data_IF_299285383106
#
_entry.id   IF_299285383106
#
_cell.length_a   1.000
_cell.length_b   1.000
_cell.length_c   1.000
_cell.angle_alpha   90.00
_cell.angle_beta   90.00
_cell.angle_gamma   90.00
#
_symmetry.space_group_name_H-M   'P 1'
#
loop_
_entity.id
_entity.type
_entity.pdbx_description
1 polymer ?
#
# COMPACT_ATOMS: atom_id res chain seq x y z
N UNK A 1 78.40 -1.70 -8.38
CA UNK A 1 78.49 -1.68 -10.06
C UNK A 1 77.25 -2.42 -10.66
N UNK A 2 76.75 -1.74 -11.38
CA UNK A 2 74.90 -1.89 -12.00
C UNK A 2 74.62 -2.77 -12.45
N UNK A 3 73.24 -3.04 -12.19
CA UNK A 3 72.46 -4.13 -13.10
C UNK A 3 70.84 -4.47 -12.65
N UNK A 4 69.59 -2.98 -12.77
CA UNK A 4 69.04 -2.90 -13.76
C UNK A 4 67.52 -4.18 -13.77
N UNK A 5 66.57 -3.56 -13.90
CA UNK A 5 65.45 -4.96 -13.45
C UNK A 5 65.02 -6.08 -14.71
N UNK A 6 64.45 -7.01 -13.96
CA UNK A 6 63.62 -7.84 -15.09
C UNK A 6 62.37 -7.48 -15.15
N UNK A 7 61.34 -6.68 -15.36
CA UNK A 7 60.46 -6.90 -16.36
C UNK A 7 59.95 -7.94 -16.23
N UNK A 8 58.50 -7.53 -15.77
CA UNK A 8 57.73 -9.02 -15.33
C UNK A 8 56.64 -8.54 -16.43
N UNK A 9 56.74 -9.53 -17.70
CA UNK A 9 55.70 -9.05 -18.70
C UNK A 9 53.63 -9.69 -18.24
N UNK A 10 53.50 -8.87 -19.18
CA UNK A 10 51.82 -8.52 -19.26
C UNK A 10 51.20 -10.01 -19.23
N UNK A 11 49.81 -10.62 -18.90
CA UNK A 11 48.97 -11.07 -19.61
C UNK A 11 47.64 -11.19 -18.66
N UNK A 12 46.72 -10.29 -19.43
CA UNK A 12 45.58 -9.76 -18.82
C UNK A 12 44.56 -11.16 -18.75
N UNK A 13 43.81 -10.57 -17.59
CA UNK A 13 42.52 -11.81 -17.62
C UNK A 13 41.49 -10.52 -16.87
N UNK A 14 40.68 -10.49 -18.71
CA UNK A 14 39.48 -9.73 -18.52
C UNK A 14 38.07 -10.41 -17.58
N UNK A 15 37.79 -9.89 -16.65
CA UNK A 15 36.67 -10.48 -15.55
C UNK A 15 35.36 -9.74 -16.35
N UNK A 16 34.61 -10.47 -17.29
CA UNK A 16 33.00 -10.41 -17.86
C UNK A 16 32.31 -10.13 -16.74
N UNK A 17 31.67 -8.92 -16.37
CA UNK A 17 30.85 -8.84 -15.26
C UNK A 17 28.84 -9.34 -15.89
N UNK A 18 29.43 -10.33 -15.94
CA UNK A 18 27.61 -11.32 -16.55
C UNK A 18 26.43 -10.70 -15.18
N UNK A 19 25.76 -10.33 -16.24
CA UNK A 19 24.46 -10.20 -15.94
C UNK A 19 23.78 -9.98 -14.31
N UNK A 20 22.96 -8.52 -13.91
CA UNK A 20 22.13 -8.91 -13.15
C UNK A 20 21.05 -7.78 -13.70
N UNK A 21 19.88 -9.07 -13.94
CA UNK A 21 18.94 -8.11 -15.26
C UNK A 21 17.90 -7.96 -13.51
N UNK A 22 17.75 -6.65 -13.21
CA UNK A 22 16.93 -6.37 -12.40
C UNK A 22 15.39 -6.69 -12.88
N UNK A 23 15.07 -7.37 -12.05
CA UNK A 23 13.98 -8.18 -12.35
C UNK A 23 12.77 -7.16 -11.64
N UNK A 24 12.72 -6.18 -12.34
CA UNK A 24 11.68 -4.66 -11.81
C UNK A 24 10.30 -5.69 -11.45
N UNK A 25 9.61 -5.81 -10.30
CA UNK A 25 8.10 -6.34 -10.05
C UNK A 25 7.33 -5.45 -11.27
N UNK A 26 6.89 -6.23 -12.31
CA UNK A 26 5.82 -5.85 -13.64
C UNK A 26 4.86 -5.47 -12.49
N UNK A 27 4.19 -4.36 -12.17
CA UNK A 27 3.25 -4.41 -11.57
C UNK A 27 1.87 -5.30 -12.53
N UNK A 28 1.40 -6.13 -12.02
CA UNK A 28 0.21 -6.94 -12.63
C UNK A 28 -1.08 -6.21 -13.05
N UNK A 29 -1.31 -6.97 -13.61
CA UNK A 29 -3.01 -5.90 -14.33
C UNK A 29 -3.39 -5.85 -13.05
N UNK A 30 -4.08 -4.19 -12.39
CA UNK A 30 -4.97 -3.98 -11.31
C UNK A 30 -5.72 -4.77 -11.40
N UNK A 31 -6.15 -5.27 -10.65
CA UNK A 31 -7.48 -6.10 -10.44
C UNK A 31 -8.21 -5.47 -10.09
N UNK A 32 -9.74 -5.45 -10.70
CA UNK A 32 -10.66 -5.00 -10.78
C UNK A 32 -10.81 -5.21 -9.11
N UNK A 33 -11.38 -4.48 -8.44
CA UNK A 33 -11.26 -4.62 -6.52
C UNK A 33 -12.85 -4.70 -6.72
N UNK A 34 -13.23 -5.74 -5.82
CA UNK A 34 -14.31 -5.72 -5.49
C UNK A 34 -15.11 -4.89 -4.37
N UNK A 35 -15.84 -4.37 -4.63
CA UNK A 35 -17.05 -3.44 -4.02
C UNK A 35 -17.42 -3.85 -2.77
N UNK A 36 -16.95 -3.80 -1.46
CA UNK A 36 -17.33 -4.81 -0.61
C UNK A 36 -18.81 -4.11 0.13
N UNK A 37 -19.98 -4.90 0.58
CA UNK A 37 -20.80 -4.28 1.58
C UNK A 37 -20.81 -4.86 2.82
N UNK A 38 -20.05 -4.02 3.88
CA UNK A 38 -19.48 -4.48 5.15
C UNK A 38 -20.57 -4.48 6.22
N UNK A 39 -21.66 -3.99 5.89
CA UNK A 39 -23.25 -3.98 6.46
C UNK A 39 -23.47 -5.29 6.18
N UNK A 40 -23.36 -6.38 5.29
CA UNK A 40 -23.24 -7.75 5.27
C UNK A 40 -22.57 -8.60 5.65
N UNK A 41 -21.78 -8.05 6.48
CA UNK A 41 -20.31 -8.66 6.77
C UNK A 41 -19.52 -9.16 5.90
N UNK A 42 -18.72 -8.53 4.75
CA UNK A 42 -18.21 -9.10 3.73
C UNK A 42 -16.88 -8.29 3.99
N UNK A 43 -15.58 -9.06 4.06
CA UNK A 43 -14.51 -8.95 4.14
C UNK A 43 -14.08 -7.57 3.02
N UNK A 44 -12.58 -6.85 3.74
CA UNK A 44 -11.72 -5.91 2.49
C UNK A 44 -11.43 -7.07 1.52
N UNK A 45 -11.36 -7.01 0.55
CA UNK A 45 -10.74 -7.57 -0.82
C UNK A 45 -9.31 -8.05 -0.79
N UNK A 46 -8.70 -9.21 -0.55
CA UNK A 46 -7.49 -9.69 -0.39
C UNK A 46 -6.69 -8.40 -1.60
N UNK A 47 -5.04 -8.28 -1.12
CA UNK A 47 -4.42 -7.12 -1.47
C UNK A 47 -5.21 -6.05 -1.56
N UNK A 48 -6.01 -5.47 -0.71
CA UNK A 48 -6.14 -4.33 -0.68
C UNK A 48 -5.07 -3.46 0.46
N UNK A 49 -4.47 -2.71 0.60
CA UNK A 49 -3.59 -2.31 1.12
C UNK A 49 -3.64 -0.79 1.33
N UNK A 50 -4.20 0.10 1.08
CA UNK A 50 -4.63 1.41 1.18
C UNK A 50 -5.95 1.73 2.36
N UNK A 51 -5.03 1.66 3.35
CA UNK A 51 -5.46 2.21 4.96
C UNK A 51 -5.36 3.71 5.16
N UNK A 52 -6.54 4.50 5.28
CA UNK A 52 -6.79 5.88 5.21
C UNK A 52 -7.09 6.52 6.84
N UNK A 53 -6.51 7.61 7.06
CA UNK A 53 -6.85 8.07 7.95
C UNK A 53 -8.25 8.79 8.29
N UNK A 54 -9.31 8.74 9.00
CA UNK A 54 -11.01 9.12 9.09
C UNK A 54 -10.87 10.65 9.83
N UNK A 55 -9.90 11.69 9.30
CA UNK A 55 -9.77 13.06 9.45
C UNK A 55 -9.12 13.03 11.49
N UNK A 56 -9.57 14.56 11.78
CA UNK A 56 -8.82 14.60 13.48
C UNK A 56 -9.50 13.52 14.77
N UNK A 57 -10.28 12.83 13.90
CA UNK A 57 -11.24 11.48 15.51
C UNK A 57 -10.14 10.81 15.37
N UNK A 58 -9.05 10.28 15.11
CA UNK A 58 -8.10 9.06 15.67
C UNK A 58 -8.57 8.11 14.70
N UNK A 59 -9.61 7.86 14.02
CA UNK A 59 -9.82 6.68 13.84
C UNK A 59 -9.14 6.59 12.07
N UNK A 60 -9.14 5.05 11.85
CA UNK A 60 -8.50 4.47 10.46
C UNK A 60 -9.41 3.97 10.07
N UNK A 61 -9.12 3.92 8.58
CA UNK A 61 -10.37 3.06 7.84
C UNK A 61 -10.35 2.79 6.47
N UNK A 62 -10.61 1.78 5.81
CA UNK A 62 -10.37 1.74 4.56
C UNK A 62 -11.87 1.67 3.70
N UNK A 63 -11.60 2.64 2.31
CA UNK A 63 -12.50 3.40 1.81
C UNK A 63 -12.28 2.78 0.38
N UNK A 64 -13.18 1.88 -0.28
CA UNK A 64 -13.22 1.57 -1.69
C UNK A 64 -12.95 2.65 -2.78
N UNK A 65 -11.76 2.01 -3.76
CA UNK A 65 -11.20 3.28 -4.43
C UNK A 65 -11.15 2.48 -5.88
N UNK A 66 -11.71 2.92 -6.52
CA UNK A 66 -12.04 2.57 -8.24
C UNK A 66 -11.02 3.44 -9.10
N UNK A 67 -10.41 3.39 -9.40
CA UNK A 67 -9.10 4.01 -10.34
C UNK A 67 -8.55 5.11 -9.79
N UNK A 68 -8.40 5.27 -8.17
CA UNK A 68 -8.37 6.19 -7.54
C UNK A 68 -9.52 7.67 -7.33
N UNK A 69 -11.02 6.80 -7.58
CA UNK A 69 -12.26 8.00 -7.41
C UNK A 69 -12.94 6.30 -6.19
N UNK A 70 -13.53 7.56 -5.20
CA UNK A 70 -13.98 6.92 -4.63
C UNK A 70 -15.55 7.72 -4.22
N UNK A 71 -16.57 7.27 -6.20
CA UNK A 71 -17.56 7.96 -6.22
C UNK A 71 -18.68 6.63 -6.16
N UNK A 72 -17.93 5.60 -6.18
CA UNK A 72 -18.75 4.10 -6.24
C UNK A 72 -18.48 3.79 -4.54
N UNK A 73 -17.77 4.49 -3.60
CA UNK A 73 -17.68 4.36 -1.95
C UNK A 73 -19.35 4.27 -1.80
N UNK A 74 -19.54 4.00 -0.76
CA UNK A 74 -20.64 3.97 0.17
C UNK A 74 -20.35 3.65 1.67
N UNK A 75 -19.02 3.04 2.13
CA UNK A 75 -19.01 2.47 3.72
C UNK A 75 -17.25 2.90 3.71
N UNK A 76 -17.51 2.85 4.55
CA UNK A 76 -16.03 2.84 5.49
C UNK A 76 -15.85 2.02 6.50
N UNK A 77 -14.72 1.20 6.30
CA UNK A 77 -14.70 0.19 7.21
C UNK A 77 -13.37 0.35 8.39
N UNK A 78 -14.01 0.79 9.58
CA UNK A 78 -13.14 1.06 11.01
C UNK A 78 -12.15 0.08 10.79
N UNK A 79 -10.82 0.68 11.08
CA UNK A 79 -9.74 -0.78 10.64
C UNK A 79 -9.08 -0.35 12.25
N UNK A 80 -9.00 0.60 12.79
CA UNK A 80 -8.08 1.01 14.10
C UNK A 80 -8.89 2.54 14.78
N UNK A 81 -8.56 2.62 15.85
CA UNK A 81 -8.91 3.45 16.78
C UNK A 81 -8.50 3.62 17.61
N UNK A 82 -7.35 4.77 17.50
CA UNK A 82 -6.26 5.27 18.72
C UNK A 82 -7.17 5.52 19.85
N UNK A 83 -6.77 5.18 21.29
CA UNK A 83 -6.88 5.14 22.36
C UNK A 83 -6.79 6.92 22.58
N UNK A 84 -7.65 7.06 23.61
CA UNK A 84 -7.78 8.60 23.96
C UNK A 84 -7.90 9.57 22.64
N UNK A 85 -7.96 8.89 21.33
CA UNK A 85 -8.69 9.83 20.57
C UNK A 85 -10.04 10.71 20.79
N UNK A 86 -10.97 11.30 20.06
CA UNK A 86 -12.47 11.94 19.96
C UNK A 86 -12.82 10.80 19.56
N UNK A 87 -12.36 9.42 18.44
CA UNK A 87 -13.43 8.27 18.40
C UNK A 87 -13.24 7.12 19.49
N UNK A 88 -12.73 7.15 20.73
CA UNK A 88 -12.08 5.89 22.08
C UNK A 88 -13.71 6.47 22.19
N UNK A 89 -13.92 5.13 22.16
CA UNK A 89 -15.33 4.65 23.69
C UNK A 89 -16.67 5.50 22.30
N UNK A 90 -16.59 5.65 21.02
CA UNK A 90 -17.41 6.15 20.07
C UNK A 90 -17.49 5.26 18.55
N UNK A 91 -16.54 5.01 18.34
CA UNK A 91 -16.02 3.93 16.90
C UNK A 91 -15.10 2.70 17.46
N UNK A 92 -15.16 1.54 17.41
CA UNK A 92 -14.46 0.21 17.23
C UNK A 92 -14.07 -0.02 16.00
N UNK A 93 -13.08 -1.14 15.80
CA UNK A 93 -12.49 -1.65 14.86
C UNK A 93 -13.61 -2.56 14.38
N UNK A 94 -13.97 -2.48 12.96
CA UNK A 94 -14.67 -3.38 12.30
C UNK A 94 -15.91 -2.82 12.50
N UNK A 95 -16.34 -1.88 12.81
CA UNK A 95 -17.18 -0.56 12.30
C UNK A 95 -17.70 -0.06 10.80
N UNK A 96 -18.54 0.07 10.79
CA UNK A 96 -18.91 0.47 9.32
C UNK A 96 -19.79 1.93 8.87
N UNK A 97 -18.71 2.92 8.99
CA UNK A 97 -19.42 4.27 8.61
C UNK A 97 -19.92 4.25 7.29
N UNK A 98 -21.51 4.39 7.42
CA UNK A 98 -22.23 5.02 6.20
C UNK A 98 -22.22 6.18 6.09
N UNK A 99 -22.40 6.46 4.64
CA UNK A 99 -23.45 7.95 3.75
C UNK A 99 -24.29 8.40 4.26
N UNK A 100 -25.02 9.50 4.86
CA UNK A 100 -26.26 9.54 4.31
C UNK A 100 -26.57 9.53 3.30
N UNK A 101 -28.06 9.51 2.79
CA UNK A 101 -28.47 9.65 1.53
C UNK A 101 -28.59 11.06 1.11
N UNK A 102 -27.87 11.10 -0.43
CA UNK A 102 -27.53 12.38 -0.82
C UNK A 102 -26.23 13.41 -0.42
N UNK A 103 -25.66 12.50 0.50
CA UNK A 103 -24.25 13.51 1.23
C UNK A 103 -23.36 12.64 0.49
N UNK A 104 -22.17 12.94 0.00
CA UNK A 104 -20.83 12.43 0.19
C UNK A 104 -20.35 11.78 1.82
N UNK A 105 -19.82 11.11 1.69
CA UNK A 105 -19.25 10.69 3.18
C UNK A 105 -18.10 11.83 3.35
N UNK A 106 -18.90 12.27 4.99
CA UNK A 106 -17.82 13.04 5.39
C UNK A 106 -17.64 13.01 7.04
N UNK A 107 -15.79 13.06 7.28
CA UNK A 107 -15.08 12.79 8.65
C UNK A 107 -14.60 13.63 9.02
#
# INVERSE_FOLDING_TARGET
MRSKPLLRSSAALAAAILGSAISSPAAGPKGEMANPDFTRGEPIPEGATHDWNLGPTGARGWIYTNKLETTEARQVFVTQVEKGSPADGSLEKGDVILRRRGCPIQL
#
